data_IF_281686702686
#
_entry.id   IF_281686702686
#
_cell.length_a   1.000
_cell.length_b   1.000
_cell.length_c   1.000
_cell.angle_alpha   90.00
_cell.angle_beta   90.00
_cell.angle_gamma   90.00
#
_symmetry.space_group_name_H-M   'P 1'
#
loop_
_entity.id
_entity.type
_entity.pdbx_description
1 polymer ?
#
# COMPACT_ATOMS: atom_id res chain seq x y z
N UNK A 1 -5.72 17.74 14.75
CA UNK A 1 -5.40 16.67 16.11
C UNK A 1 -6.53 15.46 15.75
N UNK A 2 -6.19 14.10 15.25
CA UNK A 2 -6.78 13.03 15.39
C UNK A 2 -6.47 12.30 16.57
N UNK A 3 -7.55 11.78 17.23
CA UNK A 3 -7.98 10.93 18.70
C UNK A 3 -7.75 9.38 18.14
N UNK A 4 -6.87 8.96 18.28
CA UNK A 4 -6.79 7.01 17.96
C UNK A 4 -6.76 6.54 19.51
N UNK A 5 -7.92 5.66 19.97
CA UNK A 5 -8.44 5.18 20.94
C UNK A 5 -7.47 3.53 21.13
N UNK A 6 -6.99 3.58 21.78
CA UNK A 6 -6.63 1.89 22.51
C UNK A 6 -8.25 0.98 22.06
N UNK A 7 -8.00 -0.34 21.07
CA UNK A 7 -8.57 -1.16 20.78
C UNK A 7 -8.61 -2.47 21.55
N UNK A 8 -9.61 -3.13 22.37
CA UNK A 8 -9.40 -4.15 22.49
C UNK A 8 -9.67 -5.75 21.69
N UNK A 9 -8.44 -6.51 21.76
CA UNK A 9 -8.72 -7.41 20.45
C UNK A 9 -8.54 -8.32 21.54
N UNK A 10 -10.02 -9.56 21.77
CA UNK A 10 -10.01 -10.55 22.03
C UNK A 10 -9.84 -11.79 20.98
N UNK A 11 -9.52 -12.88 21.19
CA UNK A 11 -9.24 -13.93 20.18
C UNK A 11 -10.45 -14.40 20.30
N UNK A 12 -11.51 -14.86 19.13
CA UNK A 12 -12.40 -15.69 18.73
C UNK A 12 -12.08 -17.13 19.58
N UNK A 13 -13.20 -17.67 20.40
CA UNK A 13 -12.61 -18.85 21.01
C UNK A 13 -12.82 -19.89 20.34
N UNK A 14 -11.48 -19.80 20.02
CA UNK A 14 -11.21 -21.16 19.46
C UNK A 14 -10.48 -21.72 21.08
N UNK A 15 -11.20 -23.40 21.23
CA UNK A 15 -10.09 -24.24 22.22
C UNK A 15 -8.95 -24.51 22.09
N UNK A 16 -8.10 -24.20 21.09
CA UNK A 16 -6.28 -24.07 21.05
C UNK A 16 -5.85 -23.53 21.75
N UNK A 17 -6.34 -22.28 22.55
CA UNK A 17 -5.96 -21.61 23.71
C UNK A 17 -5.46 -21.69 25.01
N UNK A 18 -4.67 -22.22 25.51
CA UNK A 18 -4.77 -22.74 27.09
C UNK A 18 -5.40 -21.59 28.27
N UNK A 19 -5.33 -20.35 27.95
CA UNK A 19 -5.68 -19.56 28.78
C UNK A 19 -6.39 -18.36 28.11
N UNK A 20 -7.53 -17.87 28.79
CA UNK A 20 -7.73 -16.47 28.04
C UNK A 20 -7.09 -15.15 28.13
N UNK A 21 -6.92 -14.64 26.96
CA UNK A 21 -5.61 -13.66 26.91
C UNK A 21 -6.64 -12.30 26.40
N UNK A 22 -6.68 -11.30 26.75
CA UNK A 22 -7.04 -10.01 25.58
C UNK A 22 -5.38 -8.87 25.45
N UNK A 23 -5.89 -9.01 24.31
CA UNK A 23 -4.77 -7.23 24.20
C UNK A 23 -5.62 -5.69 23.86
N UNK A 24 -4.98 -5.24 24.63
CA UNK A 24 -5.41 -3.70 24.49
C UNK A 24 -4.04 -2.77 23.68
N UNK A 25 -4.21 -2.09 22.57
CA UNK A 25 -3.29 -1.71 22.22
C UNK A 25 -4.06 -0.70 20.86
N UNK A 26 -3.21 0.52 20.63
CA UNK A 26 -3.44 1.14 19.52
C UNK A 26 -3.38 0.23 18.25
N UNK A 27 -4.69 0.59 17.31
CA UNK A 27 -4.39 0.36 15.84
C UNK A 27 -3.53 0.68 15.05
N UNK A 28 -2.28 0.87 15.25
CA UNK A 28 -1.17 1.41 14.42
C UNK A 28 -0.32 0.35 14.37
N UNK A 29 0.49 0.37 13.13
CA UNK A 29 1.11 -0.30 13.13
C UNK A 29 2.84 0.56 11.84
N UNK A 30 3.89 0.41 12.28
CA UNK A 30 4.61 0.70 10.73
C UNK A 30 4.38 0.58 9.39
N UNK A 31 4.61 0.98 8.95
CA UNK A 31 4.31 0.20 7.49
C UNK A 31 5.65 1.03 6.22
N UNK A 32 6.29 0.18 6.08
CA UNK A 32 7.36 0.56 5.27
C UNK A 32 7.05 -0.01 3.45
N UNK A 33 5.82 -0.65 3.77
CA UNK A 33 5.83 -0.95 1.97
C UNK A 33 4.23 -0.69 2.43
N UNK A 34 3.60 -0.63 1.08
CA UNK A 34 2.13 -0.97 0.63
C UNK A 34 1.56 -1.41 -0.93
N UNK A 35 0.44 -1.68 -1.36
CA UNK A 35 0.01 -1.75 -2.33
C UNK A 35 -0.14 -0.20 -2.87
N UNK A 36 0.27 -0.15 -4.66
CA UNK A 36 -0.07 0.95 -5.38
C UNK A 36 -1.31 1.57 -4.64
N UNK A 37 -2.26 0.65 -4.87
CA UNK A 37 -3.79 1.45 -4.87
C UNK A 37 -4.11 2.36 -3.44
N UNK A 38 -3.47 1.61 -2.70
CA UNK A 38 -3.17 1.90 -1.23
C UNK A 38 -2.37 3.29 -0.74
N UNK A 39 -1.82 3.48 -1.65
CA UNK A 39 -0.96 5.11 -1.45
C UNK A 39 -1.87 6.33 -2.42
N UNK A 40 -2.54 5.83 -2.90
CA UNK A 40 -3.75 6.63 -3.97
C UNK A 40 -3.75 7.82 -2.85
N UNK A 41 -3.64 9.10 -3.46
CA UNK A 41 -4.03 10.36 -2.47
C UNK A 41 -3.16 10.74 -1.77
N UNK A 42 -1.86 9.65 -1.43
CA UNK A 42 -0.93 10.33 -0.51
C UNK A 42 0.71 10.73 -1.13
N UNK A 43 1.05 11.60 -0.33
CA UNK A 43 2.47 12.15 -0.88
C UNK A 43 3.75 11.88 -0.31
N UNK A 44 4.48 11.17 -0.90
CA UNK A 44 5.86 10.70 -0.37
C UNK A 44 6.89 11.39 -0.30
N UNK A 45 7.83 11.67 0.34
CA UNK A 45 9.07 12.25 0.12
C UNK A 45 9.87 11.54 -1.05
N UNK A 46 9.98 10.36 -0.69
CA UNK A 46 10.87 9.31 -1.57
C UNK A 46 9.89 7.87 -1.42
N UNK A 47 10.08 7.55 -2.29
CA UNK A 47 9.24 6.09 -2.67
C UNK A 47 10.44 5.03 -3.47
N UNK A 48 10.24 4.22 -3.34
CA UNK A 48 10.36 2.43 -4.22
C UNK A 48 9.18 2.46 -4.40
N UNK A 49 9.59 1.85 -5.96
CA UNK A 49 8.35 1.46 -6.76
C UNK A 49 9.04 -0.09 -7.22
N UNK A 50 8.48 -1.23 -6.57
CA UNK A 50 8.88 -2.27 -7.15
C UNK A 50 7.33 -3.41 -7.90
N UNK A 51 7.77 -3.64 -9.09
CA UNK A 51 6.81 -3.75 -10.64
C UNK A 51 7.01 -5.63 -10.49
N UNK A 52 6.47 -5.98 -9.54
CA UNK A 52 6.68 -7.32 -9.76
C UNK A 52 4.91 -7.90 -8.74
N UNK A 53 4.18 -8.31 -9.60
CA UNK A 53 3.86 -8.27 -11.07
C UNK A 53 3.85 -7.26 -11.33
N UNK A 54 3.70 -7.08 -13.44
CA UNK A 54 3.27 -6.07 -14.08
C UNK A 54 2.32 -5.41 -13.13
N UNK A 55 1.19 -3.73 -13.63
CA UNK A 55 0.51 -3.59 -13.44
C UNK A 55 -0.78 -3.92 -14.03
N UNK A 56 -1.83 -4.14 -14.04
CA UNK A 56 -2.76 -4.87 -14.14
C UNK A 56 -3.89 -4.18 -14.68
N UNK A 57 -4.43 -2.71 -13.82
CA UNK A 57 -5.40 -2.06 -13.70
C UNK A 57 -4.58 -0.54 -14.61
N UNK A 58 -5.74 0.42 -15.10
CA UNK A 58 -5.89 1.88 -15.51
C UNK A 58 -5.37 2.17 -15.03
N UNK A 59 -4.59 3.11 -15.06
CA UNK A 59 -3.14 4.23 -14.30
C UNK A 59 -2.97 3.94 -13.13
N UNK A 60 -2.97 2.22 -12.77
CA UNK A 60 -2.05 2.38 -11.92
C UNK A 60 -1.29 2.95 -11.67
N UNK A 61 -0.05 2.42 -12.67
CA UNK A 61 1.59 3.15 -12.82
C UNK A 61 1.18 4.56 -12.65
N UNK A 62 0.42 5.32 -13.40
CA UNK A 62 0.31 6.87 -13.20
C UNK A 62 0.33 7.12 -11.32
N UNK A 63 -0.31 6.52 -10.98
CA UNK A 63 -0.99 6.61 -9.13
C UNK A 63 0.20 6.10 -8.68
N UNK A 64 1.27 5.34 -9.08
CA UNK A 64 1.93 4.97 -8.25
C UNK A 64 3.62 6.06 -8.43
N UNK A 65 3.68 6.81 -9.40
CA UNK A 65 4.93 8.00 -10.24
C UNK A 65 4.69 8.65 -9.43
N UNK A 66 3.27 9.19 -9.40
CA UNK A 66 2.94 10.78 -8.72
C UNK A 66 2.87 10.65 -7.62
N UNK A 67 3.12 9.49 -6.56
CA UNK A 67 3.23 9.97 -5.42
C UNK A 67 4.33 10.65 -4.80
N UNK A 68 5.61 11.16 -5.61
CA UNK A 68 6.39 11.58 -4.79
C UNK A 68 6.54 13.14 -5.51
N UNK A 69 7.11 14.18 -5.38
CA UNK A 69 6.92 15.46 -6.37
C UNK A 69 8.07 15.96 -6.86
N UNK A 70 8.92 14.55 -7.18
CA UNK A 70 10.11 14.89 -8.12
C UNK A 70 10.71 13.14 -8.47
N UNK A 71 10.99 13.01 -10.14
CA UNK A 71 11.78 11.84 -10.27
C UNK A 71 12.57 11.70 -9.66
N UNK A 72 13.64 12.30 -9.51
CA UNK A 72 14.86 12.14 -8.17
C UNK A 72 14.96 11.55 -6.74
N UNK A 73 13.25 11.47 -6.52
CA UNK A 73 12.92 10.85 -4.97
C UNK A 73 12.04 9.35 -6.16
N UNK A 74 11.88 9.31 -6.72
CA UNK A 74 11.71 7.86 -7.00
C UNK A 74 12.59 7.23 -7.74
N UNK A 75 12.53 6.15 -7.22
CA UNK A 75 13.30 4.64 -7.57
C UNK A 75 12.38 3.64 -7.91
N UNK A 76 12.87 3.10 -9.27
CA UNK A 76 11.89 1.83 -9.90
C UNK A 76 12.85 0.38 -9.95
N UNK A 77 11.99 -0.56 -9.53
CA UNK A 77 12.61 -1.71 -9.71
C UNK A 77 11.89 -2.56 -10.29
N UNK A 78 12.45 -3.20 -11.61
CA UNK A 78 11.70 -3.78 -12.75
C UNK A 78 12.09 -5.20 -12.64
N UNK A 79 11.59 -6.14 -12.86
CA UNK A 79 11.96 -7.41 -13.16
C UNK A 79 12.41 -7.72 -14.57
N UNK A 80 11.52 -7.36 -15.41
CA UNK A 80 11.34 -7.25 -16.47
C UNK A 80 11.98 -5.70 -17.38
N UNK A 81 12.81 -5.69 -18.65
CA UNK A 81 13.37 -4.58 -19.51
C UNK A 81 12.14 -3.69 -19.97
N UNK A 82 10.94 -4.41 -20.18
CA UNK A 82 9.46 -3.85 -20.76
C UNK A 82 8.35 -3.98 -19.55
N UNK A 83 8.06 -2.63 -18.71
CA UNK A 83 7.37 -2.44 -17.57
C UNK A 83 5.42 -2.36 -18.53
N UNK A 84 4.59 -2.57 -18.71
CA UNK A 84 3.77 -2.25 -19.85
C UNK A 84 2.38 -1.13 -18.66
N UNK A 85 2.48 -0.05 -19.02
CA UNK A 85 1.42 0.83 -18.75
C UNK A 85 -0.26 0.36 -20.05
N UNK A 86 -0.99 -0.02 -18.08
CA UNK A 86 -2.19 -0.36 -19.35
C UNK A 86 -3.16 0.70 -18.73
N UNK A 87 -3.95 1.26 -20.24
CA UNK A 87 -4.66 2.14 -20.25
C UNK A 87 -6.01 1.43 -21.54
N UNK A 88 -7.43 1.54 -20.46
CA UNK A 88 -8.36 1.56 -21.13
C UNK A 88 -8.50 2.44 -22.55
N UNK A 89 -8.65 1.71 -23.59
CA UNK A 89 -8.94 2.71 -25.05
C UNK A 89 -10.08 3.52 -24.81
N UNK A 90 -11.27 2.80 -24.27
CA UNK A 90 -12.44 3.52 -24.14
C UNK A 90 -12.76 4.84 -23.43
N UNK A 91 -11.34 5.10 -22.73
CA UNK A 91 -11.50 6.30 -21.74
C UNK A 91 -11.04 7.94 -22.27
N UNK A 92 -10.41 7.35 -23.28
CA UNK A 92 -9.67 8.20 -24.32
C UNK A 92 -10.10 8.76 -25.25
N UNK A 93 -11.56 8.32 -25.70
CA UNK A 93 -12.51 9.02 -26.38
C UNK A 93 -12.79 10.16 -25.92
#
# INVERSE_FOLDING_TARGET
>A
MVLIPRITFVPLSDDSWPIDWQRKQFPVKPTVAMTINKSQGQTMQMAGLFLRPEVFTHGQLYVAMSRVGSPAKLKVAAMNDYDKNIIFRDVLI
#
